data_IF_680131207920
#
_entry.id   IF_680131207920
#
_cell.length_a   1.000
_cell.length_b   1.000
_cell.length_c   1.000
_cell.angle_alpha   90.00
_cell.angle_beta   90.00
_cell.angle_gamma   90.00
#
_symmetry.space_group_name_H-M   'P 1'
#
loop_
_entity.id
_entity.type
_entity.pdbx_description
1 polymer ?
#
# COMPACT_ATOMS: atom_id res chain seq x y z
N UNK A 1 8.14 10.32 11.59
CA UNK A 1 8.75 11.27 12.15
C UNK A 1 7.53 12.46 12.99
N UNK A 2 6.61 12.14 12.47
CA UNK A 2 5.81 13.43 13.28
C UNK A 2 4.78 12.35 14.35
N UNK A 3 4.76 11.45 14.37
CA UNK A 3 4.18 9.99 15.67
C UNK A 3 5.13 9.05 16.14
N UNK A 4 6.30 8.90 15.39
CA UNK A 4 6.84 7.66 16.19
C UNK A 4 8.15 7.91 17.39
N UNK A 5 8.52 7.63 17.71
CA UNK A 5 9.09 7.90 19.02
C UNK A 5 9.44 6.63 19.37
N UNK A 6 11.18 6.63 20.08
CA UNK A 6 11.92 5.28 20.09
C UNK A 6 11.01 4.14 20.80
N UNK A 7 11.16 3.05 20.27
CA UNK A 7 10.54 1.79 20.82
C UNK A 7 9.04 1.88 20.37
N UNK A 8 8.08 2.77 19.57
CA UNK A 8 6.95 2.36 19.22
C UNK A 8 6.75 1.03 17.99
N UNK A 9 6.16 0.52 17.92
CA UNK A 9 5.95 -0.76 16.80
C UNK A 9 5.50 -0.34 15.71
N UNK A 10 5.74 -1.21 14.29
CA UNK A 10 4.82 -0.47 13.41
C UNK A 10 4.69 -2.27 12.39
N UNK A 11 3.72 -2.49 12.55
CA UNK A 11 3.14 -3.82 11.87
C UNK A 11 3.24 -3.46 10.53
N UNK A 12 4.11 -4.61 9.48
CA UNK A 12 4.20 -4.21 8.24
C UNK A 12 4.25 -5.75 7.39
N UNK A 13 2.70 -5.66 6.76
CA UNK A 13 2.47 -6.95 6.53
C UNK A 13 3.44 -7.75 5.33
N UNK A 14 4.17 -8.54 5.62
CA UNK A 14 5.19 -9.29 4.76
C UNK A 14 4.57 -10.59 3.83
N UNK A 15 4.95 -10.11 2.27
CA UNK A 15 6.36 -9.69 1.59
C UNK A 15 5.76 -8.05 1.59
N UNK A 16 6.51 -6.96 1.63
CA UNK A 16 6.40 -5.58 0.78
C UNK A 16 7.25 -5.10 0.26
N UNK A 17 6.78 -3.97 -0.03
CA UNK A 17 7.71 -2.53 -0.19
C UNK A 17 8.79 -2.50 0.65
N UNK A 18 10.23 -3.36 -0.15
CA UNK A 18 11.63 -2.95 1.01
C UNK A 18 12.15 -1.65 1.94
N UNK A 19 12.15 -0.96 1.56
CA UNK A 19 11.91 0.86 1.97
C UNK A 19 10.82 0.82 3.24
N UNK A 20 9.81 0.29 3.39
CA UNK A 20 8.96 0.42 4.51
C UNK A 20 9.84 0.17 6.12
N UNK A 21 10.35 -1.22 5.97
CA UNK A 21 11.24 -1.53 7.32
C UNK A 21 12.06 -0.54 7.80
N UNK A 22 13.07 -0.17 6.45
CA UNK A 22 14.12 1.07 6.47
C UNK A 22 13.59 2.59 6.95
N UNK A 23 12.37 3.24 6.44
CA UNK A 23 11.66 4.34 6.99
C UNK A 23 11.23 4.45 8.41
N UNK A 24 10.65 3.01 8.89
CA UNK A 24 10.38 2.92 10.28
C UNK A 24 11.55 3.27 11.40
N UNK A 25 12.81 2.18 10.38
CA UNK A 25 13.66 2.54 11.11
C UNK A 25 14.34 3.67 11.64
N UNK A 26 14.47 4.78 9.99
CA UNK A 26 14.79 5.68 10.41
C UNK A 26 13.75 6.67 11.24
N UNK A 27 13.22 6.77 11.14
CA UNK A 27 12.39 7.70 12.13
C UNK A 27 12.43 7.04 13.71
N UNK A 28 13.10 6.10 13.95
CA UNK A 28 13.36 5.67 15.20
C UNK A 28 12.47 4.41 15.82
N UNK A 29 11.27 4.28 15.03
CA UNK A 29 10.49 2.77 15.78
C UNK A 29 10.88 1.35 15.12
N UNK A 30 10.77 0.35 15.23
CA UNK A 30 10.53 -1.04 14.83
C UNK A 30 9.94 -1.34 14.66
N UNK A 31 10.31 -1.62 12.82
CA UNK A 31 9.31 -2.76 11.89
C UNK A 31 8.94 -4.06 12.91
N UNK A 32 7.73 -4.31 12.75
CA UNK A 32 7.54 -5.68 13.14
C UNK A 32 6.91 -6.79 12.11
N UNK A 33 7.17 -7.59 11.06
CA UNK A 33 6.72 -8.31 10.19
C UNK A 33 5.37 -8.59 10.40
N UNK A 34 4.43 -8.84 9.81
CA UNK A 34 3.20 -9.86 9.44
C UNK A 34 3.25 -10.81 8.61
N UNK A 35 3.49 -12.41 9.10
CA UNK A 35 3.59 -12.68 7.73
C UNK A 35 2.03 -13.21 7.04
N UNK A 36 2.10 -12.89 5.61
CA UNK A 36 1.55 -13.13 4.87
C UNK A 36 1.69 -14.03 4.12
N UNK A 37 0.80 -15.18 3.40
CA UNK A 37 1.24 -16.39 3.29
C UNK A 37 0.70 -16.40 1.54
N UNK A 38 1.22 -17.09 0.88
CA UNK A 38 1.41 -17.52 -0.71
C UNK A 38 -0.64 -18.00 -0.80
N UNK A 39 -0.62 -19.08 0.38
CA UNK A 39 -2.13 -19.88 0.21
C UNK A 39 -2.97 -18.71 0.08
N UNK A 40 -3.04 -17.52 0.85
CA UNK A 40 -4.20 -16.71 1.29
C UNK A 40 -3.98 -15.36 0.24
N UNK A 41 -2.92 -15.30 -0.71
CA UNK A 41 -2.67 -14.69 -1.54
C UNK A 41 -2.27 -13.61 -1.33
N UNK A 42 -1.31 -13.79 -0.24
CA UNK A 42 -0.27 -12.81 0.26
C UNK A 42 -0.42 -11.31 1.79
N UNK A 43 -1.65 -11.71 1.49
CA UNK A 43 -2.68 -10.76 2.15
C UNK A 43 -2.64 -11.03 4.18
N UNK A 44 -2.42 -10.37 4.74
CA UNK A 44 -2.42 -10.45 6.44
C UNK A 44 -4.01 -11.12 6.26
N UNK A 45 -4.38 -11.92 7.82
CA UNK A 45 -5.15 -12.87 8.24
C UNK A 45 -5.39 -11.48 9.68
N UNK A 46 -6.54 -11.36 10.10
CA UNK A 46 -6.74 -10.33 10.80
C UNK A 46 -6.43 -10.92 12.18
N UNK A 47 -6.14 -12.53 11.93
CA UNK A 47 -5.83 -13.49 13.15
C UNK A 47 -4.07 -13.35 13.57
N UNK A 48 -3.58 -13.24 12.55
CA UNK A 48 -1.42 -12.91 12.86
C UNK A 48 -1.80 -11.31 12.77
N UNK A 49 -2.28 -10.31 12.42
CA UNK A 49 -2.26 -8.98 12.23
C UNK A 49 -2.64 -8.95 14.67
N UNK A 50 -4.00 -9.54 15.00
CA UNK A 50 -4.06 -9.67 15.53
C UNK A 50 -2.65 -9.98 17.01
N UNK A 51 -2.40 -11.29 16.92
CA UNK A 51 -1.57 -12.14 17.49
C UNK A 51 0.38 -10.66 17.19
N UNK A 52 0.22 -10.31 16.54
CA UNK A 52 1.50 -8.88 16.34
C UNK A 52 1.52 -8.02 17.08
N UNK A 53 -0.18 -7.48 17.58
CA UNK A 53 -0.36 -6.87 18.17
C UNK A 53 0.20 -6.15 19.76
N UNK A 54 0.89 -5.19 19.96
CA UNK A 54 1.43 -5.10 21.54
C UNK A 54 0.90 -3.57 21.82
N UNK A 55 1.15 -3.24 23.12
CA UNK A 55 1.04 -1.55 23.64
C UNK A 55 1.66 -0.77 23.61
N UNK A 56 2.51 -1.15 22.90
CA UNK A 56 3.89 -0.50 21.59
C UNK A 56 3.57 -0.23 20.46
N UNK A 57 2.78 -1.22 19.59
CA UNK A 57 2.15 -1.01 17.87
C UNK A 57 1.46 0.69 18.47
N UNK A 58 2.24 1.29 17.28
CA UNK A 58 1.57 2.09 17.10
C UNK A 58 0.85 2.55 15.73
N UNK A 59 1.49 1.84 14.40
CA UNK A 59 0.77 1.55 13.22
C UNK A 59 0.83 0.65 12.48
N UNK A 60 -0.15 0.59 11.84
CA UNK A 60 -0.59 -1.00 10.96
C UNK A 60 -0.55 -0.07 9.32
N UNK A 61 0.62 -0.97 8.62
CA UNK A 61 0.96 -0.07 6.77
C UNK A 61 0.48 -1.14 6.33
N UNK A 62 -0.52 -0.46 5.61
CA UNK A 62 -1.56 -1.24 4.12
C UNK A 62 -1.02 -1.22 3.23
N UNK A 63 -0.99 -1.86 1.81
CA UNK A 63 -0.59 -1.62 0.55
C UNK A 63 -1.55 -2.45 -0.67
N UNK A 64 -2.54 -1.94 -1.16
CA UNK A 64 -3.33 -2.67 -1.83
C UNK A 64 -3.71 -1.76 -3.50
N UNK A 65 -3.18 -2.02 -4.60
CA UNK A 65 -2.87 -3.37 -5.04
C UNK A 65 -1.13 -3.33 -4.46
N UNK A 66 -0.68 -4.62 -3.73
CA UNK A 66 1.07 -4.29 -3.27
C UNK A 66 1.87 -4.35 -4.24
N UNK A 67 2.61 -4.11 -3.68
CA UNK A 67 4.39 -4.30 -4.00
C UNK A 67 4.96 -5.23 -2.65
N UNK A 68 5.50 -6.22 -3.36
CA UNK A 68 5.72 -6.99 -4.52
C UNK A 68 5.14 -7.90 -5.16
N UNK A 69 3.33 -8.05 -4.52
CA UNK A 69 2.81 -9.37 -4.66
C UNK A 69 1.71 -9.07 -6.22
N UNK A 70 1.42 -7.42 -6.35
CA UNK A 70 0.11 -7.59 -7.19
C UNK A 70 -1.35 -7.70 -6.15
N UNK A 71 -0.89 -8.11 -5.07
CA UNK A 71 -2.42 -9.25 -4.09
C UNK A 71 -3.31 -7.18 -4.60
N UNK A 72 -4.78 -7.69 -4.22
CA UNK A 72 -5.76 -6.62 -3.68
C UNK A 72 -6.72 -7.44 -2.94
N UNK A 73 -6.65 -6.56 -1.90
CA UNK A 73 -7.83 -6.82 -0.90
C UNK A 73 -9.38 -6.87 -1.23
N UNK A 74 -10.18 -7.64 -1.17
CA UNK A 74 -11.31 -7.37 -1.47
C UNK A 74 -12.53 -6.50 -0.19
N UNK A 75 -13.27 -6.21 -0.12
CA UNK A 75 -14.11 -5.75 0.60
C UNK A 75 -14.23 -6.20 1.93
N UNK A 76 -14.27 -7.73 2.13
CA UNK A 76 -14.56 -9.08 3.00
C UNK A 76 -13.64 -8.62 3.97
N UNK A 77 -12.62 -9.36 3.39
CA UNK A 77 -11.41 -9.00 4.25
C UNK A 77 -10.59 -7.41 4.84
N UNK A 78 -10.92 -6.33 3.97
CA UNK A 78 -10.87 -4.94 4.75
C UNK A 78 -11.58 -4.82 5.71
N UNK A 79 -13.05 -5.13 5.60
CA UNK A 79 -13.81 -5.17 6.83
C UNK A 79 -13.52 -6.41 7.86
N UNK A 80 -12.88 -7.74 7.74
CA UNK A 80 -12.56 -8.67 8.82
C UNK A 80 -11.53 -8.01 9.11
N UNK A 81 -10.68 -7.33 8.92
CA UNK A 81 -8.88 -6.30 9.60
C UNK A 81 -10.05 -5.42 10.00
N UNK A 82 -10.38 -4.39 9.54
CA UNK A 82 -10.65 -3.05 10.08
C UNK A 82 -11.86 -3.87 11.70
N UNK A 83 -12.73 -5.10 11.75
CA UNK A 83 -13.29 -5.42 12.85
C UNK A 83 -11.77 -5.39 14.14
N UNK A 84 -10.80 -5.91 13.46
CA UNK A 84 -9.78 -6.50 14.54
C UNK A 84 -9.35 -5.23 14.63
N UNK A 85 -8.93 -3.97 14.18
CA UNK A 85 -8.26 -2.87 14.39
C UNK A 85 -9.50 -2.24 15.14
N UNK A 86 -10.56 -2.16 15.14
CA UNK A 86 -11.77 -1.37 16.04
C UNK A 86 -11.41 -1.37 17.44
N UNK A 87 -10.90 -2.42 18.14
CA UNK A 87 -10.74 -3.52 19.41
C UNK A 87 -9.02 -3.17 19.85
N UNK A 88 -8.49 -2.04 19.02
CA UNK A 88 -7.54 -1.71 19.65
C UNK A 88 -7.14 0.20 19.00
N UNK A 89 -8.00 0.80 19.47
CA UNK A 89 -7.99 2.48 19.18
C UNK A 89 -6.33 3.14 19.58
N UNK A 90 -5.63 2.67 19.81
CA UNK A 90 -4.70 3.70 19.74
C UNK A 90 -3.35 2.67 18.80
N UNK A 91 -3.67 2.13 17.71
CA UNK A 91 -3.09 1.99 17.01
C UNK A 91 -3.67 3.09 15.30
N UNK A 92 -2.67 3.77 14.69
CA UNK A 92 -3.19 4.24 13.75
C UNK A 92 -2.44 3.44 12.32
N UNK A 93 -4.05 3.69 10.91
CA UNK A 93 -3.33 2.85 9.91
C UNK A 93 -3.17 3.73 9.02
N UNK A 94 -2.22 3.20 8.12
CA UNK A 94 -1.65 4.03 6.84
C UNK A 94 -1.86 2.70 5.66
N UNK A 95 -2.84 3.47 4.96
CA UNK A 95 -2.94 2.81 3.61
C UNK A 95 -2.35 3.34 2.14
N UNK A 96 -1.24 2.71 1.94
CA UNK A 96 -0.65 3.22 0.35
C UNK A 96 -1.48 2.34 -0.64
N UNK A 97 -2.10 3.83 -1.06
CA UNK A 97 -2.86 3.37 -2.79
C UNK A 97 -2.58 3.60 -3.69
N UNK A 98 -1.26 3.94 -4.17
CA UNK A 98 -0.83 4.50 -4.83
C UNK A 98 -0.88 3.71 -6.01
N UNK A 99 -1.83 2.46 -6.23
CA UNK A 99 -2.02 1.54 -7.85
C UNK A 99 -3.15 0.95 -7.77
N UNK A 100 -3.97 1.77 -6.84
CA UNK A 100 -5.63 2.09 -6.82
C UNK A 100 -6.16 1.73 -8.90
N UNK A 101 -5.35 2.60 -9.38
CA UNK A 101 -6.19 2.29 -10.92
C UNK A 101 -5.55 1.07 -11.72
N UNK A 102 -4.61 0.06 -11.24
CA UNK A 102 -3.90 -0.75 -11.84
C UNK A 102 -4.73 -2.36 -11.19
N UNK A 103 -5.68 -2.23 -11.97
CA UNK A 103 -6.36 -3.30 -11.74
C UNK A 103 -6.99 -4.42 -12.48
N UNK A 104 -7.00 -5.14 -12.56
CA UNK A 104 -6.92 -6.66 -13.51
C UNK A 104 -8.38 -7.33 -13.52
N UNK A 105 -8.96 -7.71 -14.85
CA UNK A 105 -9.66 -8.88 -14.36
C UNK A 105 -11.47 -8.62 -13.74
N UNK A 106 -11.68 -7.55 -13.50
CA UNK A 106 -12.39 -6.51 -13.65
C UNK A 106 -12.96 -6.77 -11.55
N UNK A 107 -11.47 -7.19 -11.45
CA UNK A 107 -11.44 -6.42 -9.48
C UNK A 107 -11.72 -5.33 -9.15
N UNK A 108 -12.18 -4.83 -7.97
CA UNK A 108 -12.95 -3.25 -7.40
C UNK A 108 -11.83 -3.29 -6.51
N UNK A 109 -10.95 -1.96 -6.45
CA UNK A 109 -10.74 -1.39 -5.25
C UNK A 109 -11.76 -1.24 -4.53
N UNK A 110 -10.76 -1.31 -3.08
CA UNK A 110 -11.59 -0.63 -1.72
C UNK A 110 -10.36 -0.06 -1.16
N UNK A 111 -10.31 0.96 -0.02
CA UNK A 111 -9.62 1.53 0.47
C UNK A 111 -10.06 1.53 2.15
N UNK A 112 -9.87 1.03 2.93
CA UNK A 112 -10.31 0.89 4.41
C UNK A 112 -10.91 1.86 5.21
N UNK A 113 -10.83 3.34 4.74
CA UNK A 113 -11.58 3.93 5.40
C UNK A 113 -12.94 3.88 4.46
N UNK A 114 -13.11 3.46 3.25
CA UNK A 114 -14.19 3.38 2.73
C UNK A 114 -14.98 2.95 3.62
N UNK A 115 -14.74 0.97 3.80
CA UNK A 115 -14.89 0.02 3.96
C UNK A 115 -15.32 -0.09 5.10
N UNK A 116 -14.39 0.57 6.13
CA UNK A 116 -14.58 0.50 7.60
C UNK A 116 -14.84 2.14 7.93
N UNK A 117 -16.02 2.85 8.16
CA UNK A 117 -15.91 4.55 8.40
C UNK A 117 -15.58 5.00 9.90
N UNK A 118 -16.05 3.87 10.58
CA UNK A 118 -15.61 3.81 12.17
C UNK A 118 -14.12 4.28 12.39
N UNK A 119 -13.15 3.43 11.31
CA UNK A 119 -11.60 3.76 11.83
C UNK A 119 -11.50 5.26 10.62
N UNK A 120 -11.97 6.21 10.42
CA UNK A 120 -11.93 7.10 9.48
C UNK A 120 -11.18 8.28 10.00
N UNK A 121 -11.06 8.59 11.33
CA UNK A 121 -10.80 9.25 12.02
C UNK A 121 -8.85 8.47 12.68
N UNK A 122 -8.30 7.52 11.89
CA UNK A 122 -7.32 6.69 12.49
C UNK A 122 -6.81 6.27 11.17
N UNK A 123 -6.89 6.68 9.99
CA UNK A 123 -6.62 6.19 8.71
C UNK A 123 -5.90 7.79 7.66
N UNK A 124 -4.38 7.14 7.67
CA UNK A 124 -3.92 8.02 6.84
C UNK A 124 -4.12 7.41 4.97
N UNK A 125 -5.02 7.46 4.53
CA UNK A 125 -4.67 7.21 3.33
C UNK A 125 -3.71 8.28 2.45
N UNK A 126 -2.52 7.43 1.45
CA UNK A 126 -1.58 7.75 1.09
C UNK A 126 -1.72 7.28 -0.64
N UNK A 127 -1.25 8.19 -1.30
CA UNK A 127 -1.47 8.47 -2.50
C UNK A 127 -0.51 8.87 -3.59
N UNK A 128 -0.94 8.95 -5.07
CA UNK A 128 0.31 10.11 -5.87
C UNK A 128 0.01 9.68 -6.99
N UNK A 129 0.56 10.74 -8.31
CA UNK A 129 0.39 10.37 -9.89
C UNK A 129 1.42 9.55 -9.68
N UNK A 130 2.49 9.18 -9.49
CA UNK A 130 3.54 8.38 -10.05
C UNK A 130 3.52 7.03 -10.77
N UNK A 131 2.33 6.81 -10.19
CA UNK A 131 1.88 5.04 -11.03
C UNK A 131 0.93 5.12 -12.17
N UNK A 132 -0.73 5.71 -11.85
CA UNK A 132 -0.98 5.80 -12.46
C UNK A 132 -1.08 6.16 -13.46
N UNK A 133 -0.20 7.94 -13.66
CA UNK A 133 -0.08 8.68 -14.28
C UNK A 133 1.31 8.56 -15.46
N UNK A 134 2.13 7.67 -14.77
CA UNK A 134 3.28 7.42 -15.21
C UNK A 134 4.52 8.64 -14.73
N UNK A 135 4.08 9.66 -13.56
CA UNK A 135 4.78 10.90 -13.51
C UNK A 135 5.89 10.73 -12.40
N UNK A 136 6.72 9.33 -12.72
CA UNK A 136 7.78 9.19 -11.40
C UNK A 136 8.91 10.25 -11.16
N UNK A 137 8.97 10.81 -12.52
CA UNK A 137 9.70 12.10 -11.83
C UNK A 137 9.12 13.24 -11.50
N UNK A 138 8.47 13.75 -12.03
CA UNK A 138 7.68 14.66 -10.41
C UNK A 138 7.58 14.93 -9.33
N UNK A 139 8.02 13.64 -8.59
CA UNK A 139 8.44 13.63 -7.01
C UNK A 139 6.98 13.99 -6.59
N UNK A 140 5.63 13.54 -6.94
CA UNK A 140 4.49 14.45 -6.08
C UNK A 140 4.13 13.21 -5.42
N UNK A 141 3.04 13.05 -4.15
CA UNK A 141 2.46 12.27 -3.59
C UNK A 141 1.60 12.96 -2.60
N UNK A 142 0.48 12.59 -2.80
CA UNK A 142 -0.38 13.16 -1.71
C UNK A 142 -1.43 12.46 -0.38
N UNK A 143 -1.81 12.93 0.77
CA UNK A 143 -2.60 12.13 1.59
C UNK A 143 -3.30 12.63 1.99
N UNK A 144 -4.36 11.85 2.45
CA UNK A 144 -5.62 12.01 3.36
C UNK A 144 -5.83 11.66 4.49
N UNK A 145 -6.09 12.34 6.00
CA UNK A 145 -6.58 11.73 7.27
C UNK A 145 -6.61 12.86 8.38
N UNK A 146 -7.13 12.54 9.35
CA UNK A 146 -7.41 13.21 10.29
C UNK A 146 -6.58 14.54 10.50
N UNK A 147 -7.39 15.52 10.49
CA UNK A 147 -6.52 17.21 10.62
C UNK A 147 -5.33 17.19 11.86
N UNK A 148 -5.39 16.40 13.40
CA UNK A 148 -4.64 16.79 14.15
C UNK A 148 -3.12 15.73 13.77
N UNK A 149 -3.24 14.78 12.63
CA UNK A 149 -2.05 14.35 11.91
C UNK A 149 -1.49 14.93 11.00
N UNK A 150 -2.43 15.18 9.79
CA UNK A 150 -1.97 16.01 8.69
C UNK A 150 -0.94 17.59 9.25
N UNK A 151 -1.28 18.07 10.34
CA UNK A 151 -1.00 19.42 11.17
C UNK A 151 0.46 19.04 11.14
N UNK A 152 0.67 17.75 12.02
CA UNK A 152 2.14 17.20 12.53
C UNK A 152 2.75 17.10 11.84
N UNK A 153 2.53 16.25 10.41
CA UNK A 153 3.32 16.37 9.45
C UNK A 153 3.60 17.23 8.35
N UNK A 154 2.67 18.30 8.09
CA UNK A 154 2.95 19.51 7.53
C UNK A 154 4.06 20.43 7.90
N UNK A 155 4.23 20.21 9.52
CA UNK A 155 5.39 21.29 10.75
C UNK A 155 6.40 20.66 10.00
N UNK A 156 6.60 19.13 10.06
CA UNK A 156 7.69 18.34 9.94
C UNK A 156 8.21 18.30 8.28
N UNK A 157 7.26 18.21 7.38
CA UNK A 157 7.74 18.99 6.27
C UNK A 157 8.25 20.17 5.52
N UNK A 158 7.58 21.12 6.41
CA UNK A 158 7.99 22.29 5.92
C UNK A 158 9.66 22.69 6.69
N UNK A 159 9.98 21.87 7.38
CA UNK A 159 11.21 22.02 8.45
C UNK A 159 12.24 21.16 7.61
N UNK A 160 11.63 19.97 7.00
CA UNK A 160 12.66 19.42 6.41
C UNK A 160 13.09 19.66 4.83
N UNK A 161 11.90 19.54 3.81
CA UNK A 161 11.43 19.85 2.84
C UNK A 161 11.21 20.98 1.93
N UNK A 162 10.23 21.62 2.68
CA UNK A 162 9.66 22.85 2.20
C UNK A 162 8.35 22.92 1.49
N UNK A 163 8.51 21.47 0.72
CA UNK A 163 7.02 21.52 -0.07
C UNK A 163 7.37 20.66 -1.59
N UNK A 164 6.70 20.72 -2.50
CA UNK A 164 6.48 19.88 -3.65
C UNK A 164 6.52 21.16 -4.57
N UNK A 165 7.64 20.79 -5.93
CA UNK A 165 7.81 22.29 -6.74
C UNK A 165 6.32 22.63 -7.19
N UNK A 166 6.10 23.92 -7.40
CA UNK A 166 4.72 24.23 -8.09
C UNK A 166 4.42 23.53 -9.52
N UNK A 167 5.07 23.74 -10.34
CA UNK A 167 5.34 22.91 -11.51
C UNK A 167 4.60 21.32 -11.53
N UNK A 168 5.44 20.32 -9.81
CA UNK A 168 4.82 19.44 -9.99
C UNK A 168 3.04 19.33 -9.66
N UNK A 169 3.14 20.83 -8.86
CA UNK A 169 1.64 20.76 -8.73
C UNK A 169 0.61 20.86 -9.71
N UNK A 170 0.85 22.02 -10.30
CA UNK A 170 -0.13 22.25 -11.62
C UNK A 170 0.16 20.88 -13.08
N UNK A 171 1.34 20.47 -12.97
CA UNK A 171 0.88 18.71 -13.70
C UNK A 171 0.01 18.15 -13.04
N UNK A 172 0.01 18.02 -11.84
CA UNK A 172 -0.42 17.26 -10.98
C UNK A 172 -2.21 17.51 -10.90
N UNK A 173 -2.51 18.66 -10.81
CA UNK A 173 -3.71 19.00 -10.79
C UNK A 173 -4.41 18.95 -12.33
N UNK A 174 -3.39 19.10 -13.03
CA UNK A 174 -4.27 18.58 -14.49
C UNK A 174 -4.25 17.06 -15.22
N UNK A 175 -3.37 16.63 -14.56
CA UNK A 175 -3.65 14.95 -14.46
C UNK A 175 -4.60 14.41 -13.91
N UNK A 176 -5.08 14.96 -12.86
CA UNK A 176 -6.13 14.16 -11.73
C UNK A 176 -7.25 14.86 -12.63
N UNK A 177 -7.63 16.32 -12.63
CA UNK A 177 -8.78 16.71 -13.27
C UNK A 177 -9.10 16.48 -14.70
N UNK A 178 -7.85 16.19 -15.25
CA UNK A 178 -7.69 15.83 -16.78
C UNK A 178 -8.67 14.36 -17.04
N UNK A 179 -8.83 14.05 -18.82
CA UNK A 179 -9.86 13.15 -19.39
C UNK A 179 -9.08 11.79 -18.59
N UNK A 180 -9.39 10.74 -18.43
CA UNK A 180 -8.78 9.67 -17.37
C UNK A 180 -9.24 7.96 -18.47
N UNK A 181 -9.37 8.75 -19.09
CA UNK A 181 -9.35 7.18 -20.33
C UNK A 181 -7.89 6.08 -20.06
N UNK A 182 -7.16 7.16 -20.09
CA UNK A 182 -5.44 6.52 -20.51
C UNK A 182 -5.18 6.15 -19.05
N UNK A 183 -6.63 5.63 -17.92
CA UNK A 183 -5.98 4.75 -16.83
C UNK A 183 -6.51 3.15 -17.42
N UNK A 184 -7.35 3.41 -17.68
CA UNK A 184 -8.44 1.56 -18.00
C UNK A 184 -7.25 1.61 -19.29
N UNK A 185 -6.42 2.17 -20.36
CA UNK A 185 -5.74 1.87 -21.43
C UNK A 185 -4.70 1.19 -20.79
N UNK A 186 -4.17 1.95 -19.95
CA UNK A 186 -3.27 1.52 -18.84
C UNK A 186 -2.85 0.47 -18.42
N UNK A 187 -4.02 0.20 -17.73
CA UNK A 187 -4.48 -1.04 -16.66
C UNK A 187 -4.36 -2.14 -18.09
N UNK A 188 -5.18 -2.45 -19.16
CA UNK A 188 -5.40 -2.96 -20.17
C UNK A 188 -3.16 -3.25 -20.53
N UNK A 189 -2.74 -3.08 -20.50
CA UNK A 189 -1.32 -2.75 -20.99
C UNK A 189 -0.89 -3.73 -20.27
N UNK A 190 -0.76 -3.44 -18.96
CA UNK A 190 -0.14 -4.05 -17.74
C UNK A 190 -0.75 -5.91 -17.74
N UNK A 191 -1.89 -5.57 -17.68
CA UNK A 191 -3.09 -7.19 -17.51
C UNK A 191 -1.86 -7.78 -19.15
N UNK A 192 -1.92 -7.11 -19.93
CA UNK A 192 -1.57 -8.25 -21.33
C UNK A 192 0.22 -8.90 -21.13
N UNK A 193 1.02 -7.83 -20.52
CA UNK A 193 2.39 -8.04 -19.77
C UNK A 193 2.35 -8.57 -18.82
N UNK A 194 1.38 -8.66 -17.58
CA UNK A 194 1.36 -9.76 -16.92
C UNK A 194 1.17 -11.01 -17.39
N UNK A 195 0.36 -11.44 -18.06
CA UNK A 195 -0.52 -12.29 -18.84
C UNK A 195 0.65 -13.25 -19.59
N UNK A 196 1.04 -12.81 -20.42
CA UNK A 196 2.29 -12.78 -21.12
C UNK A 196 3.60 -13.65 -20.16
N UNK A 197 3.65 -12.71 -19.37
CA UNK A 197 5.26 -12.94 -18.37
C UNK A 197 4.62 -14.46 -17.86
N UNK A 198 2.99 -14.46 -17.16
CA UNK A 198 2.85 -15.99 -16.33
C UNK A 198 3.02 -16.71 -17.36
N UNK A 199 2.82 -16.97 -18.96
CA UNK A 199 2.57 -17.55 -19.64
C UNK A 199 3.91 -18.19 -19.59
N UNK A 200 4.72 -17.24 -20.09
CA UNK A 200 6.29 -17.76 -19.58
C UNK A 200 6.50 -18.57 -18.45
N UNK A 201 6.12 -17.74 -17.50
CA UNK A 201 6.55 -18.58 -16.40
C UNK A 201 6.41 -20.06 -15.99
N UNK A 202 4.98 -20.11 -16.74
CA UNK A 202 4.58 -21.47 -16.55
C UNK A 202 4.98 -23.16 -17.42
N UNK A 203 6.13 -22.22 -18.34
CA UNK A 203 6.88 -23.16 -19.14
C UNK A 203 8.12 -23.79 -18.20
N UNK A 204 8.42 -22.84 -17.45
CA UNK A 204 10.08 -23.50 -16.27
C UNK A 204 9.28 -23.64 -14.91
N UNK A 205 9.81 -25.39 -15.33
CA UNK A 205 9.71 -26.26 -14.12
C UNK A 205 10.26 -25.30 -12.59
N UNK A 206 9.43 -25.76 -11.80
CA UNK A 206 9.76 -25.77 -10.65
C UNK A 206 9.28 -24.36 -10.01
N UNK A 207 9.28 -22.83 -11.24
CA UNK A 207 8.79 -21.62 -11.17
C UNK A 207 7.29 -22.24 -10.65
N UNK A 208 6.85 -21.04 -9.52
CA UNK A 208 4.97 -20.50 -9.41
C UNK A 208 5.34 -19.52 -8.99
N UNK A 209 3.84 -18.25 -9.72
CA UNK A 209 3.55 -17.12 -9.49
C UNK A 209 2.12 -16.88 -8.87
N UNK A 210 1.90 -16.87 -7.99
CA UNK A 210 0.20 -16.18 -7.88
C UNK A 210 -0.22 -15.08 -8.80
N UNK A 211 -0.79 -15.19 -9.29
CA UNK A 211 -1.68 -14.48 -10.64
C UNK A 211 -2.10 -12.63 -9.80
N UNK A 212 -1.12 -12.24 -9.84
CA UNK A 212 -1.63 -10.71 -9.44
C UNK A 212 -2.72 -9.89 -9.82
N UNK A 213 -3.32 -9.17 -8.87
CA UNK A 213 -4.43 -8.56 -9.62
C UNK A 213 -4.65 -7.30 -9.60
N UNK A 214 -3.57 -6.73 -9.51
CA UNK A 214 -3.27 -5.22 -9.63
C UNK A 214 -1.55 -5.09 -9.52
N UNK A 215 -1.44 -3.64 -9.27
CA UNK A 215 0.05 -2.92 -9.69
C UNK A 215 0.72 -3.60 -10.65
N UNK A 216 1.81 -3.53 -10.57
CA UNK A 216 2.75 -4.25 -12.45
C UNK A 216 3.84 -5.18 -11.75
N UNK A 217 3.82 -6.29 -10.51
CA UNK A 217 4.40 -6.49 -9.84
C UNK A 217 4.41 -8.54 -10.35
N UNK A 218 5.18 -9.34 -10.86
CA UNK A 218 5.48 -10.60 -10.07
C UNK A 218 6.32 -10.92 -9.29
N UNK A 219 5.59 -11.80 -8.26
CA UNK A 219 5.99 -12.67 -7.30
C UNK A 219 6.62 -13.94 -7.13
N UNK A 220 7.49 -14.16 -7.70
CA UNK A 220 8.10 -15.73 -8.21
C UNK A 220 8.45 -16.90 -6.88
N UNK A 221 7.73 -17.04 -6.75
CA UNK A 221 8.14 -18.72 -5.72
C UNK A 221 9.36 -19.29 -6.54
N UNK A 222 10.61 -19.35 -6.20
CA UNK A 222 11.84 -20.09 -6.77
C UNK A 222 12.59 -21.32 -5.54
N UNK A 223 11.34 -21.80 -4.71
CA UNK A 223 11.94 -22.57 -3.96
C UNK A 223 12.18 -23.68 -4.53
N UNK A 224 12.10 -24.11 -5.53
CA UNK A 224 12.53 -25.69 -6.34
C UNK A 224 13.88 -24.92 -7.00
N UNK A 225 15.00 -24.04 -6.64
CA UNK A 225 16.06 -23.73 -6.81
C UNK A 225 17.17 -23.10 -5.89
N UNK A 226 16.30 -23.03 -4.60
CA UNK A 226 17.28 -23.00 -3.38
C UNK A 226 17.32 -23.89 -2.99
#
# INVERSE_FOLDING_TARGET
>A
RATIDPGDEVLIPMPSWISYADIVKFAGGIPVPVPCHEEYGFKPLPQDVEAAITPKTKWLLLNYPSNPTGSVATHAELLALGETLLRHPHIWIMTDDIYEHLLYDGVKFWTLAQVEPRLYDRVLTVNGVSKAYSMTGWRLGFCGGPLTLIKAMSNVTTQNSGGVTTLAQAGSVAALDGPQDLLAERAEIYRQRRDYVLERLAGIHGLRCHKPQGAFYLFVNIEAFI
#
